data_IF_563330465617
#
_entry.id   IF_563330465617
#
_cell.length_a   1.000
_cell.length_b   1.000
_cell.length_c   1.000
_cell.angle_alpha   90.00
_cell.angle_beta   90.00
_cell.angle_gamma   90.00
#
_symmetry.space_group_name_H-M   'P 1'
#
loop_
_entity.id
_entity.type
_entity.pdbx_description
1 polymer ?
#
# COMPACT_ATOMS: atom_id res chain seq x y z
N UNK A 1 -11.16 -6.95 18.15
CA UNK A 1 -10.82 -8.06 18.33
C UNK A 1 -9.03 -8.51 18.36
N UNK A 2 -9.22 -9.38 19.45
CA UNK A 2 -7.36 -9.32 19.80
C UNK A 2 -6.78 -10.98 20.80
N UNK A 3 -5.99 -11.49 20.24
CA UNK A 3 -5.61 -12.81 20.38
C UNK A 3 -4.63 -13.12 21.63
N UNK A 4 -4.75 -13.16 22.96
CA UNK A 4 -3.83 -13.06 23.87
C UNK A 4 -3.67 -14.32 24.61
N UNK A 5 -2.33 -14.40 25.21
CA UNK A 5 -1.98 -15.24 25.92
C UNK A 5 -1.31 -15.57 27.19
N UNK A 6 -2.08 -16.46 27.92
CA UNK A 6 -1.25 -16.30 29.57
C UNK A 6 0.19 -16.45 29.59
N UNK A 7 0.94 -15.67 30.79
CA UNK A 7 2.23 -15.86 30.25
C UNK A 7 2.49 -16.70 32.15
N UNK A 8 3.99 -17.40 31.92
CA UNK A 8 4.41 -18.05 33.18
C UNK A 8 3.65 -17.77 34.37
N UNK A 9 4.09 -16.63 34.91
CA UNK A 9 3.75 -15.93 36.20
C UNK A 9 2.52 -15.48 36.35
N UNK A 10 1.70 -16.04 35.45
CA UNK A 10 0.14 -15.33 35.83
C UNK A 10 -0.22 -16.36 37.15
N UNK A 11 -1.30 -15.71 38.11
CA UNK A 11 -1.70 -16.04 38.98
C UNK A 11 -3.92 -16.01 38.52
N UNK A 12 -3.77 -16.28 37.19
CA UNK A 12 -4.55 -16.78 36.33
C UNK A 12 -4.71 -18.33 36.05
N UNK A 13 -3.56 -18.69 36.03
CA UNK A 13 -3.53 -20.18 35.90
C UNK A 13 -4.45 -21.38 37.04
N UNK A 14 -4.94 -21.93 35.91
CA UNK A 14 -6.03 -22.89 36.71
C UNK A 14 -7.57 -22.16 37.28
N UNK A 15 -7.65 -20.51 36.39
CA UNK A 15 -9.14 -20.59 36.56
C UNK A 15 -9.75 -20.35 35.59
N UNK A 16 -11.00 -20.50 35.92
CA UNK A 16 -12.01 -20.81 34.75
C UNK A 16 -12.09 -18.91 34.33
N UNK A 17 -12.81 -18.70 33.15
CA UNK A 17 -13.51 -17.37 32.65
C UNK A 17 -14.08 -16.59 33.29
N UNK A 18 -15.73 -17.70 34.26
CA UNK A 18 -16.27 -17.27 35.00
C UNK A 18 -15.97 -16.90 36.70
N UNK A 19 -14.55 -17.40 37.31
CA UNK A 19 -14.10 -16.97 37.86
C UNK A 19 -13.56 -16.12 37.96
N UNK A 20 -12.64 -15.70 37.07
CA UNK A 20 -11.67 -14.21 36.73
C UNK A 20 -12.43 -12.93 36.40
N UNK A 21 -14.28 -13.65 36.03
CA UNK A 21 -14.61 -12.42 35.96
C UNK A 21 -14.21 -11.38 34.73
N UNK A 22 -13.49 -12.20 33.40
CA UNK A 22 -12.80 -11.29 32.72
C UNK A 22 -13.75 -9.96 32.27
N UNK A 23 -15.07 -10.08 32.12
CA UNK A 23 -16.17 -8.73 31.48
C UNK A 23 -15.85 -7.84 32.66
N UNK A 24 -16.10 -8.32 33.83
CA UNK A 24 -16.19 -7.21 34.83
C UNK A 24 -14.26 -6.51 35.13
N UNK A 25 -13.40 -7.61 35.10
CA UNK A 25 -12.44 -6.88 35.54
C UNK A 25 -11.73 -5.87 34.35
N UNK A 26 -11.91 -6.49 33.37
CA UNK A 26 -10.97 -5.76 32.49
C UNK A 26 -11.92 -5.14 30.96
N UNK A 27 -13.31 -5.73 31.62
CA UNK A 27 -14.47 -4.98 30.65
C UNK A 27 -14.19 -5.22 28.95
N UNK A 28 -13.89 -6.58 28.87
CA UNK A 28 -13.74 -7.49 27.55
C UNK A 28 -14.19 -8.77 27.32
N UNK A 29 -14.82 -9.27 26.52
CA UNK A 29 -15.52 -10.62 26.67
C UNK A 29 -14.64 -11.72 25.41
N UNK A 30 -14.57 -12.61 26.20
CA UNK A 30 -13.76 -13.38 25.71
C UNK A 30 -14.99 -14.39 24.98
N UNK A 31 -14.66 -14.90 23.00
CA UNK A 31 -15.42 -15.21 22.11
C UNK A 31 -14.93 -16.67 21.79
N UNK A 32 -13.25 -16.86 22.17
CA UNK A 32 -13.29 -18.70 22.17
C UNK A 32 -11.62 -19.20 22.47
N UNK A 33 -11.49 -19.60 22.93
CA UNK A 33 -10.33 -20.42 24.03
C UNK A 33 -9.86 -21.83 22.78
N UNK A 34 -8.61 -21.22 22.82
CA UNK A 34 -7.62 -22.22 21.42
C UNK A 34 -6.60 -22.99 22.13
N UNK A 35 -6.49 -24.29 22.04
CA UNK A 35 -5.25 -24.92 22.72
C UNK A 35 -4.51 -26.15 22.11
N UNK A 36 -3.45 -26.13 22.14
CA UNK A 36 -3.13 -27.25 21.17
C UNK A 36 -2.77 -26.90 19.75
N UNK A 37 -3.74 -25.73 19.05
CA UNK A 37 -3.72 -25.61 18.03
C UNK A 37 -5.54 -25.23 17.71
N UNK A 38 -5.97 -26.30 18.74
CA UNK A 38 -7.79 -26.42 18.02
C UNK A 38 -8.66 -25.59 19.66
N UNK A 39 -9.25 -25.18 18.49
CA UNK A 39 -10.27 -24.23 19.06
C UNK A 39 -11.09 -25.44 20.37
N UNK A 40 -11.06 -25.01 21.37
CA UNK A 40 -11.97 -25.70 22.24
C UNK A 40 -13.72 -25.38 21.89
N UNK A 41 -14.89 -26.29 21.98
CA UNK A 41 -15.91 -26.17 21.41
C UNK A 41 -16.54 -26.66 23.30
N UNK A 42 -17.74 -25.34 22.84
CA UNK A 42 -18.60 -25.96 24.81
C UNK A 42 -18.40 -24.96 25.34
N UNK A 43 -19.06 -24.74 27.07
CA UNK A 43 -18.78 -23.71 28.21
C UNK A 43 -17.48 -23.37 28.04
N UNK A 44 -16.95 -22.15 27.56
CA UNK A 44 -15.77 -22.01 27.48
C UNK A 44 -15.72 -20.99 28.80
N UNK A 45 -16.74 -20.81 29.21
CA UNK A 45 -16.83 -19.88 30.75
C UNK A 45 -16.13 -20.44 32.13
N UNK A 46 -16.35 -21.89 31.97
CA UNK A 46 -16.21 -22.92 33.01
C UNK A 46 -15.08 -23.68 33.07
N UNK A 47 -14.35 -23.57 31.64
CA UNK A 47 -13.16 -24.30 31.40
C UNK A 47 -12.20 -23.56 32.04
N UNK A 48 -10.86 -24.44 32.71
CA UNK A 48 -9.61 -23.92 33.89
C UNK A 48 -8.57 -23.49 32.59
N UNK A 49 -8.56 -22.43 32.48
CA UNK A 49 -7.14 -21.69 31.77
C UNK A 49 -5.80 -22.79 31.62
N UNK A 50 -5.26 -22.77 30.71
CA UNK A 50 -4.12 -23.15 31.16
C UNK A 50 -2.69 -22.79 30.33
N UNK A 51 -1.10 -22.64 30.68
CA UNK A 51 -0.49 -22.09 29.86
C UNK A 51 -0.42 -22.57 28.43
N UNK A 52 -0.16 -21.45 27.97
CA UNK A 52 -0.36 -21.92 25.96
C UNK A 52 -1.68 -21.82 25.66
N UNK A 53 -2.46 -21.48 26.36
CA UNK A 53 -3.56 -21.71 25.66
C UNK A 53 -3.71 -20.27 24.80
N UNK A 54 -4.30 -19.79 24.08
CA UNK A 54 -4.48 -18.53 23.35
C UNK A 54 -6.29 -18.36 23.02
N UNK A 55 -6.34 -16.80 23.82
CA UNK A 55 -7.87 -16.57 24.37
C UNK A 55 -8.00 -15.46 23.68
N UNK A 56 -9.27 -15.37 22.47
CA UNK A 56 -9.60 -14.43 21.71
C UNK A 56 -10.63 -13.87 22.29
N UNK A 57 -10.31 -12.21 21.97
CA UNK A 57 -10.80 -11.35 22.75
C UNK A 57 -11.34 -10.50 22.38
N UNK A 58 -12.51 -9.71 22.51
CA UNK A 58 -13.35 -8.71 21.95
C UNK A 58 -14.17 -7.78 23.01
N UNK A 59 -13.77 -6.37 22.37
CA UNK A 59 -14.32 -5.23 22.71
C UNK A 59 -13.74 -3.71 22.78
N UNK A 60 -13.64 -3.45 23.68
CA UNK A 60 -13.19 -1.43 22.87
C UNK A 60 -11.39 -1.88 22.97
N UNK A 61 -11.05 -0.97 21.93
CA UNK A 61 -9.79 -1.31 21.28
C UNK A 61 -9.19 -0.56 22.47
N UNK A 62 -9.14 0.75 23.08
CA UNK A 62 -8.83 1.23 24.49
C UNK A 62 -8.00 0.11 25.57
N UNK A 63 -9.32 -0.74 25.69
CA UNK A 63 -9.25 -1.75 27.21
C UNK A 63 -7.93 -2.61 26.30
N UNK A 64 -8.20 -3.32 25.15
CA UNK A 64 -7.23 -4.02 24.36
C UNK A 64 -5.79 -3.85 24.82
N UNK A 65 -5.77 -2.19 24.11
CA UNK A 65 -4.64 -1.87 24.30
C UNK A 65 -3.60 -1.44 25.60
N UNK A 66 -4.69 -1.66 26.62
CA UNK A 66 -4.44 -1.43 28.26
C UNK A 66 -4.10 -2.83 28.60
N UNK A 67 -4.95 -4.04 28.03
CA UNK A 67 -4.73 -5.11 28.74
C UNK A 67 -3.22 -5.58 28.12
N UNK A 68 -3.25 -5.31 26.75
CA UNK A 68 -1.91 -5.78 26.32
C UNK A 68 -0.26 -5.01 27.06
N UNK A 69 -0.36 -3.95 27.06
CA UNK A 69 0.62 -2.75 28.06
C UNK A 69 1.15 -2.90 29.18
N UNK A 70 -0.03 -3.76 30.29
CA UNK A 70 -0.10 -3.66 31.76
C UNK A 70 0.98 -4.67 32.05
N UNK A 71 0.83 -5.75 31.20
CA UNK A 71 1.98 -6.73 30.73
C UNK A 71 2.05 -8.35 31.98
N UNK A 72 0.93 -7.78 33.01
CA UNK A 72 1.18 -8.83 34.68
C UNK A 72 0.64 -10.30 34.38
N UNK A 73 -0.46 -10.39 33.51
CA UNK A 73 -1.22 -11.81 33.25
C UNK A 73 -1.18 -12.25 31.96
N UNK A 74 -1.48 -11.71 30.98
CA UNK A 74 -1.16 -11.70 29.56
C UNK A 74 -0.16 -11.15 28.54
N UNK A 75 0.10 -11.60 27.50
CA UNK A 75 0.46 -11.36 26.09
C UNK A 75 -0.20 -11.21 24.90
N UNK A 76 -0.45 -10.35 23.93
CA UNK A 76 -0.93 -10.30 23.65
C UNK A 76 -0.27 -10.46 22.11
N UNK A 77 -0.73 -11.71 21.42
CA UNK A 77 0.19 -12.40 20.65
C UNK A 77 -0.31 -11.74 18.97
N UNK A 78 -1.54 -11.05 19.15
CA UNK A 78 -1.83 -10.57 17.89
C UNK A 78 -2.94 -9.09 18.37
N UNK A 79 -2.46 -8.08 18.32
CA UNK A 79 -2.74 -7.06 18.37
C UNK A 79 -2.59 -6.70 16.67
N UNK A 80 -3.88 -6.12 16.24
CA UNK A 80 -4.15 -6.00 14.56
C UNK A 80 -3.41 -4.71 14.65
N UNK A 81 -2.25 -4.26 13.76
CA UNK A 81 -1.60 -3.03 13.65
C UNK A 81 -2.57 -1.69 13.45
N UNK A 82 -4.01 -2.43 12.93
CA UNK A 82 -5.17 -1.45 13.10
C UNK A 82 -5.14 -0.35 14.65
N UNK A 83 -4.54 -1.02 15.42
CA UNK A 83 -4.68 0.15 16.69
C UNK A 83 -3.57 0.99 16.37
N UNK A 84 -2.77 1.08 15.64
CA UNK A 84 -1.83 2.13 14.96
C UNK A 84 -2.62 3.36 13.52
N UNK A 85 -3.50 2.75 13.15
CA UNK A 85 -4.01 3.40 12.33
C UNK A 85 -5.68 4.61 13.29
N UNK A 86 -5.70 3.68 13.92
CA UNK A 86 -7.57 4.59 14.16
C UNK A 86 -6.62 6.24 14.34
N UNK A 87 -7.43 7.31 13.29
CA UNK A 87 -7.20 8.22 13.19
C UNK A 87 -7.26 9.10 14.22
N UNK A 88 -6.30 10.56 14.88
CA UNK A 88 -6.94 10.67 16.64
C UNK A 88 -7.89 11.40 16.51
N UNK A 89 -8.44 11.99 15.38
CA UNK A 89 -10.14 12.97 15.65
C UNK A 89 -10.76 12.87 14.68
N UNK A 90 -11.66 11.33 15.03
CA UNK A 90 -13.03 11.30 14.37
C UNK A 90 -13.89 12.28 13.81
N UNK A 91 -13.77 13.33 14.61
CA UNK A 91 -14.68 14.82 14.92
C UNK A 91 -13.79 16.09 13.83
N UNK A 92 -12.67 15.73 13.16
CA UNK A 92 -12.05 16.56 12.25
C UNK A 92 -12.29 16.18 11.11
N UNK A 93 -13.24 15.43 10.48
CA UNK A 93 -13.48 14.62 9.20
C UNK A 93 -14.16 15.80 8.62
N UNK A 94 -14.24 16.95 8.95
CA UNK A 94 -14.78 17.90 8.08
C UNK A 94 -13.93 18.90 7.72
N UNK A 95 -13.15 19.33 8.36
CA UNK A 95 -11.93 20.13 8.27
C UNK A 95 -10.71 19.49 7.79
N UNK A 96 -10.68 18.15 7.37
CA UNK A 96 -9.75 16.79 6.56
C UNK A 96 -10.39 17.21 5.46
N UNK A 97 -11.47 17.02 5.26
CA UNK A 97 -12.17 16.83 3.90
C UNK A 97 -12.28 18.37 3.40
N UNK A 98 -12.09 19.56 3.92
CA UNK A 98 -12.13 20.62 3.33
C UNK A 98 -10.73 21.00 2.94
N UNK A 99 -9.53 20.27 4.12
CA UNK A 99 -8.40 21.16 3.58
C UNK A 99 -7.82 19.92 2.12
N UNK A 100 -8.52 18.59 2.14
CA UNK A 100 -8.15 17.95 0.93
C UNK A 100 -9.16 18.64 -0.38
N UNK A 101 -9.94 19.08 -0.14
CA UNK A 101 -10.55 19.81 -1.31
C UNK A 101 -10.20 21.15 -1.70
N UNK A 102 -10.02 21.80 -1.04
CA UNK A 102 -8.95 22.97 -1.22
C UNK A 102 -7.44 22.97 -1.68
N UNK A 103 -6.84 21.95 -1.06
CA UNK A 103 -5.61 21.29 -1.86
C UNK A 103 -5.62 20.54 -3.66
N UNK A 104 -6.94 20.20 -4.15
CA UNK A 104 -6.97 19.54 -5.37
C UNK A 104 -7.06 21.01 -5.66
N UNK A 105 -7.99 21.54 -5.69
CA UNK A 105 -8.71 22.78 -6.27
C UNK A 105 -7.35 23.85 -6.66
N UNK A 106 -6.92 24.12 -5.60
CA UNK A 106 -5.47 24.70 -6.03
C UNK A 106 -4.95 24.59 -6.51
N UNK A 107 -4.15 22.54 -6.86
CA UNK A 107 -3.34 22.21 -7.59
C UNK A 107 -4.37 22.12 -8.96
N UNK A 108 -5.66 21.97 -9.28
CA UNK A 108 -5.78 22.82 -10.92
C UNK A 108 -5.78 23.88 -11.13
N UNK A 109 -5.80 25.08 -10.15
CA UNK A 109 -6.01 25.95 -11.24
C UNK A 109 -4.14 26.70 -11.49
N UNK A 110 -3.60 26.14 -11.82
CA UNK A 110 -1.90 25.98 -12.15
C UNK A 110 -1.28 27.70 -11.72
N UNK A 111 -2.37 28.17 -11.30
CA UNK A 111 -1.27 29.53 -10.71
C UNK A 111 -0.41 29.66 -9.38
N UNK A 112 -0.68 28.13 -8.52
CA UNK A 112 -0.19 27.62 -7.64
C UNK A 112 0.98 26.19 -7.85
N UNK A 113 2.53 26.06 -7.66
CA UNK A 113 3.30 25.29 -7.94
C UNK A 113 2.45 23.82 -7.23
N UNK A 114 2.48 23.11 -7.81
CA UNK A 114 1.58 21.67 -6.76
C UNK A 114 2.74 21.17 -5.65
N UNK A 115 3.75 21.58 -5.21
CA UNK A 115 4.12 21.63 -3.86
C UNK A 115 3.87 22.67 -2.95
N UNK A 116 3.55 23.86 -3.14
CA UNK A 116 3.05 24.78 -2.31
C UNK A 116 1.72 24.37 -1.82
N UNK A 117 0.71 24.19 -2.83
CA UNK A 117 -0.53 23.62 -2.60
C UNK A 117 -0.97 23.10 -1.58
N UNK A 118 0.40 21.54 -1.65
CA UNK A 118 0.08 20.76 -0.58
C UNK A 118 1.38 21.02 0.58
N UNK A 119 1.92 21.87 0.69
CA UNK A 119 2.38 22.16 1.99
C UNK A 119 1.40 23.36 2.72
N UNK A 120 0.25 24.14 2.14
CA UNK A 120 -0.91 24.94 2.75
C UNK A 120 -1.56 24.07 2.99
N UNK A 121 -1.98 22.67 2.54
CA UNK A 121 -3.19 21.47 2.91
C UNK A 121 -2.99 20.87 4.37
N UNK A 122 -1.47 20.78 4.29
CA UNK A 122 -0.35 19.92 5.64
C UNK A 122 -0.84 21.12 6.68
N UNK A 123 -0.35 22.03 6.36
CA UNK A 123 -0.35 23.29 7.33
C UNK A 123 -2.17 23.84 8.05
N UNK A 124 -2.91 23.38 7.38
CA UNK A 124 -4.06 23.79 7.25
C UNK A 124 -4.65 22.49 8.16
N UNK A 125 -4.14 21.39 8.16
CA UNK A 125 -4.30 19.88 8.74
C UNK A 125 -4.05 20.16 10.01
N UNK A 126 -2.69 20.82 10.23
CA UNK A 126 -1.80 21.13 12.26
C UNK A 126 -2.81 22.04 12.82
N UNK A 127 -3.19 23.19 12.03
CA UNK A 127 -3.90 24.32 12.41
C UNK A 127 -5.59 23.81 12.74
N UNK A 128 -6.13 22.66 12.05
CA UNK A 128 -7.38 22.30 12.39
C UNK A 128 -7.31 21.03 13.56
N UNK A 129 -6.10 20.76 14.20
CA UNK A 129 -5.97 19.82 14.86
C UNK A 129 -6.04 18.29 14.07
N UNK A 130 -6.39 18.29 12.82
CA UNK A 130 -6.50 17.03 12.32
C UNK A 130 -5.11 15.63 12.32
N UNK A 131 -4.38 16.46 12.22
CA UNK A 131 -3.05 15.55 12.62
C UNK A 131 -2.08 16.51 13.58
N UNK A 132 -1.27 15.46 14.14
CA UNK A 132 -0.38 15.60 15.10
C UNK A 132 1.17 15.87 13.87
N UNK A 133 2.44 16.49 14.79
CA UNK A 133 3.30 16.69 14.02
C UNK A 133 4.22 15.52 14.05
N UNK A 134 4.19 14.17 14.99
CA UNK A 134 4.82 13.07 15.00
C UNK A 134 3.87 12.40 13.66
N UNK A 135 2.81 12.29 13.96
CA UNK A 135 2.29 11.28 12.75
C UNK A 135 1.91 12.22 11.41
N UNK A 136 1.91 13.08 11.38
CA UNK A 136 2.63 13.76 10.05
C UNK A 136 4.04 13.91 9.60
N UNK A 137 5.01 13.58 10.56
CA UNK A 137 6.36 12.74 9.77
C UNK A 137 6.53 11.40 9.74
N UNK A 138 5.29 10.66 10.55
CA UNK A 138 5.45 9.46 10.29
C UNK A 138 4.85 8.74 8.90
N UNK A 139 3.86 9.77 8.67
CA UNK A 139 3.21 9.76 6.92
C UNK A 139 4.27 9.83 6.23
N UNK A 140 5.27 10.03 6.24
CA UNK A 140 6.11 10.29 5.18
C UNK A 140 6.37 9.23 4.70
N UNK A 141 6.67 9.02 3.42
CA UNK A 141 7.09 7.30 2.74
C UNK A 141 8.73 7.78 2.32
N UNK A 142 9.52 7.74 3.14
CA UNK A 142 11.03 8.16 3.25
C UNK A 142 11.95 6.99 1.75
N UNK A 143 11.40 6.06 1.98
CA UNK A 143 11.83 5.16 1.10
C UNK A 143 11.52 5.49 -0.47
N UNK A 144 10.36 6.14 -0.63
CA UNK A 144 9.83 6.31 -1.83
C UNK A 144 10.74 8.47 -2.35
N UNK A 145 10.34 8.70 -1.27
CA UNK A 145 10.96 9.97 -1.54
C UNK A 145 12.98 10.11 -2.30
N UNK A 146 13.49 9.02 -1.90
CA UNK A 146 15.09 8.86 -1.62
C UNK A 146 15.09 8.07 -3.34
N UNK A 147 14.23 7.16 -3.06
CA UNK A 147 14.20 6.33 -4.36
C UNK A 147 14.03 7.22 -5.63
N UNK A 148 12.72 8.34 -5.52
CA UNK A 148 12.37 9.75 -6.79
C UNK A 148 13.94 10.30 -6.74
N UNK A 149 14.26 10.38 -5.70
CA UNK A 149 15.90 11.40 -5.60
C UNK A 149 16.71 11.11 -6.16
N UNK A 150 17.12 9.67 -5.75
CA UNK A 150 18.26 8.75 -6.27
C UNK A 150 18.24 7.91 -7.56
N UNK A 151 16.53 8.31 -8.42
CA UNK A 151 16.73 8.06 -9.27
C UNK A 151 16.68 8.97 -10.69
N UNK A 152 17.21 10.36 -10.11
CA UNK A 152 17.18 11.36 -11.18
C UNK A 152 18.55 11.48 -11.57
N UNK A 153 19.94 10.77 -10.95
CA UNK A 153 21.14 10.96 -11.07
C UNK A 153 21.45 9.71 -11.63
N UNK A 154 20.63 8.50 -11.35
CA UNK A 154 21.12 7.46 -12.11
C UNK A 154 20.45 7.67 -13.61
N UNK A 155 19.12 8.21 -13.77
CA UNK A 155 18.74 8.39 -14.67
C UNK A 155 19.59 9.10 -15.87
N UNK A 156 19.94 10.28 -15.67
CA UNK A 156 20.54 10.72 -16.04
C UNK A 156 22.54 10.14 -16.67
N UNK A 157 23.03 9.42 -15.58
CA UNK A 157 24.11 8.40 -15.97
C UNK A 157 23.76 7.31 -17.06
N UNK A 158 22.54 7.00 -17.19
CA UNK A 158 22.16 6.11 -17.86
C UNK A 158 21.93 6.69 -19.39
N UNK A 159 21.21 7.79 -19.34
CA UNK A 159 21.20 8.58 -20.63
C UNK A 159 22.96 8.50 -21.13
N UNK A 160 23.92 9.23 -20.51
CA UNK A 160 24.70 9.71 -20.56
C UNK A 160 25.74 8.06 -20.88
N UNK A 161 25.75 7.08 -20.61
CA UNK A 161 26.58 6.51 -21.01
C UNK A 161 25.61 5.55 -22.30
N UNK A 162 24.71 6.26 -22.83
CA UNK A 162 24.04 5.47 -23.77
C UNK A 162 22.90 4.56 -23.52
N UNK A 163 23.05 4.11 -21.93
CA UNK A 163 21.94 2.56 -22.31
C UNK A 163 20.34 3.11 -22.18
N UNK A 164 20.37 4.41 -22.16
CA UNK A 164 18.74 4.47 -22.79
C UNK A 164 18.22 4.83 -24.14
N UNK A 165 19.82 4.86 -25.13
CA UNK A 165 19.54 5.27 -26.22
C UNK A 165 19.97 3.55 -26.88
N UNK A 166 20.43 2.74 -26.36
CA UNK A 166 20.34 1.28 -26.24
C UNK A 166 18.93 0.57 -26.16
N UNK A 167 18.24 1.17 -25.50
CA UNK A 167 16.92 0.66 -25.03
C UNK A 167 16.13 0.62 -25.99
N UNK A 168 15.94 2.67 -26.34
CA UNK A 168 15.13 2.90 -27.30
C UNK A 168 15.39 2.41 -28.56
N UNK A 169 16.77 2.13 -28.95
CA UNK A 169 17.01 1.45 -30.32
C UNK A 169 16.58 -0.01 -30.66
N UNK A 170 16.45 -0.80 -29.20
CA UNK A 170 15.68 -2.05 -29.66
C UNK A 170 14.51 -2.31 -29.37
N UNK A 171 13.69 -1.02 -28.84
CA UNK A 171 12.27 -0.74 -29.25
C UNK A 171 11.52 -0.47 -30.75
N UNK A 172 12.82 0.42 -31.23
CA UNK A 172 12.57 0.99 -32.49
C UNK A 172 12.27 -0.01 -33.30
N UNK A 173 13.61 -0.83 -32.86
CA UNK A 173 14.26 -2.30 -34.16
C UNK A 173 12.88 -2.56 -34.03
N UNK A 174 11.83 -2.98 -33.10
CA UNK A 174 10.72 -4.00 -33.07
C UNK A 174 9.58 -3.20 -33.49
N UNK A 175 9.02 -1.96 -32.94
CA UNK A 175 8.11 -1.49 -33.12
C UNK A 175 8.08 -0.16 -33.70
N UNK A 176 9.35 0.72 -34.50
CA UNK A 176 9.31 1.67 -34.69
C UNK A 176 9.02 1.91 -36.05
N UNK A 177 8.74 0.80 -36.70
CA UNK A 177 8.20 0.54 -38.58
C UNK A 177 6.46 0.54 -38.06
N UNK A 178 6.26 -0.01 -37.31
CA UNK A 178 4.64 0.03 -37.07
C UNK A 178 3.74 1.09 -36.54
N UNK A 179 4.18 2.29 -36.19
CA UNK A 179 3.87 3.50 -35.92
C UNK A 179 4.03 3.89 -34.44
N UNK A 180 3.43 5.14 -34.00
CA UNK A 180 3.24 5.20 -32.56
C UNK A 180 2.48 4.70 -31.57
N UNK A 181 1.65 3.54 -31.96
CA UNK A 181 0.51 3.06 -31.18
C UNK A 181 1.49 1.44 -30.82
N UNK A 182 2.13 1.14 -31.50
CA UNK A 182 2.59 0.26 -31.41
C UNK A 182 3.94 0.28 -30.47
N UNK A 183 4.67 1.55 -30.61
CA UNK A 183 5.81 1.77 -29.72
C UNK A 183 4.79 1.95 -27.91
N UNK A 184 3.81 2.51 -27.99
CA UNK A 184 3.14 2.23 -26.89
C UNK A 184 2.92 1.05 -26.22
N UNK A 185 2.68 0.47 -27.21
CA UNK A 185 2.33 -0.97 -26.87
C UNK A 185 3.78 -1.78 -26.04
N UNK A 186 4.33 -1.65 -26.78
CA UNK A 186 6.14 -1.90 -26.24
C UNK A 186 6.61 -1.53 -24.92
N UNK A 187 6.27 -0.39 -25.08
CA UNK A 187 6.81 0.76 -24.09
C UNK A 187 5.83 0.03 -22.80
N UNK A 188 4.73 -0.65 -22.61
CA UNK A 188 3.65 -0.83 -22.02
C UNK A 188 4.04 -1.95 -21.13
N UNK A 189 4.32 -3.10 -22.57
CA UNK A 189 5.00 -4.65 -22.05
C UNK A 189 6.21 -4.65 -21.45
N UNK A 190 7.07 -3.72 -21.72
CA UNK A 190 8.56 -3.61 -21.06
C UNK A 190 8.37 -3.07 -19.71
N UNK A 191 7.42 -2.08 -18.96
CA UNK A 191 7.51 -1.52 -18.14
C UNK A 191 6.65 -2.66 -17.19
N UNK A 192 5.68 -2.96 -17.43
CA UNK A 192 4.75 -4.46 -17.07
C UNK A 192 5.92 -5.23 -16.63
N UNK A 193 6.43 -5.66 -17.26
CA UNK A 193 7.69 -6.56 -17.30
C UNK A 193 8.57 -6.34 -16.04
N UNK A 194 9.42 -5.25 -16.04
CA UNK A 194 10.19 -4.80 -15.63
C UNK A 194 9.12 -4.46 -13.83
N UNK A 195 8.41 -3.92 -13.44
CA UNK A 195 7.55 -4.49 -12.70
C UNK A 195 6.70 -5.19 -11.64
N UNK A 196 7.16 -6.63 -12.94
CA UNK A 196 7.13 -8.00 -11.90
C UNK A 196 8.09 -7.83 -11.11
N UNK A 197 9.17 -7.15 -11.14
CA UNK A 197 10.68 -7.39 -10.05
C UNK A 197 10.55 -5.83 -8.95
N UNK A 198 10.31 -4.81 -9.41
CA UNK A 198 10.46 -3.72 -8.87
C UNK A 198 8.87 -2.82 -8.50
N UNK A 199 9.05 -2.26 -7.35
CA UNK A 199 8.15 -1.44 -7.30
C UNK A 199 7.82 -0.37 -8.41
N UNK A 200 6.38 0.28 -8.54
CA UNK A 200 5.77 0.43 -9.20
C UNK A 200 6.02 1.83 -9.44
N UNK A 201 6.93 2.09 -7.97
CA UNK A 201 7.20 4.06 -8.45
C UNK A 201 8.56 3.76 -8.93
N UNK A 202 8.85 2.96 -8.65
CA UNK A 202 10.69 2.95 -9.52
C UNK A 202 10.81 2.57 -10.78
N UNK A 203 9.76 1.85 -11.52
CA UNK A 203 9.24 1.13 -12.58
C UNK A 203 9.04 2.18 -13.10
N UNK A 204 8.22 3.55 -12.51
CA UNK A 204 7.70 5.07 -13.69
C UNK A 204 8.68 5.32 -13.99
N UNK A 205 9.78 5.51 -12.65
CA UNK A 205 11.07 6.76 -12.47
C UNK A 205 12.27 6.00 -13.90
N UNK A 206 12.32 5.15 -14.02
CA UNK A 206 12.95 4.53 -14.53
C UNK A 206 12.75 4.22 -15.98
N UNK A 207 11.28 4.55 -16.45
CA UNK A 207 10.49 3.78 -17.33
C UNK A 207 10.25 5.10 -18.34
N UNK A 208 10.70 6.39 -17.26
CA UNK A 208 9.73 8.07 -17.94
C UNK A 208 11.06 8.08 -19.04
N UNK A 209 12.10 8.66 -18.59
CA UNK A 209 13.81 9.24 -19.24
C UNK A 209 13.72 7.82 -20.82
N UNK A 210 13.39 6.64 -20.95
CA UNK A 210 13.16 5.75 -22.39
C UNK A 210 11.85 6.20 -23.10
N UNK A 211 10.67 6.44 -22.15
CA UNK A 211 9.60 6.43 -22.82
C UNK A 211 9.82 8.43 -23.68
N UNK A 212 10.23 8.80 -22.87
CA UNK A 212 10.34 10.90 -23.34
C UNK A 212 11.67 10.77 -24.68
N UNK A 213 12.80 9.84 -24.53
CA UNK A 213 13.55 9.62 -25.40
C UNK A 213 13.11 8.97 -26.38
N UNK A 214 11.86 8.15 -26.26
CA UNK A 214 11.34 7.43 -27.88
C UNK A 214 10.32 8.33 -28.62
N UNK A 215 9.74 9.12 -27.74
CA UNK A 215 8.70 9.87 -27.83
C UNK A 215 10.04 11.09 -29.37
N UNK A 216 10.44 11.57 -28.46
CA UNK A 216 11.67 12.46 -28.99
C UNK A 216 12.56 12.19 -30.85
N UNK A 217 12.75 10.38 -30.47
CA UNK A 217 12.99 10.08 -31.82
C UNK A 217 12.37 9.50 -32.86
N UNK A 218 10.76 9.77 -32.23
CA UNK A 218 9.53 9.61 -33.57
C UNK A 218 8.90 10.78 -33.81
N UNK A 219 9.27 11.69 -33.39
CA UNK A 219 9.56 12.98 -33.81
C UNK A 219 7.90 13.28 -33.09
N UNK A 220 7.17 13.11 -32.09
CA UNK A 220 5.85 12.76 -31.51
C UNK A 220 5.41 13.28 -30.15
N UNK A 221 4.54 14.03 -29.71
CA UNK A 221 4.03 14.54 -28.48
C UNK A 221 4.92 13.45 -27.48
N UNK A 222 5.30 13.85 -25.96
CA UNK A 222 6.12 12.84 -24.98
C UNK A 222 4.30 12.77 -23.75
N UNK A 223 3.96 13.15 -24.01
CA UNK A 223 2.81 13.17 -22.82
C UNK A 223 1.92 11.79 -23.45
N UNK A 224 1.75 11.15 -24.15
CA UNK A 224 0.99 9.65 -24.60
C UNK A 224 2.13 8.81 -23.68
N UNK A 225 3.38 8.83 -24.55
CA UNK A 225 4.33 8.10 -23.90
C UNK A 225 4.40 7.97 -22.16
N UNK A 226 4.56 9.11 -21.95
CA UNK A 226 5.01 9.52 -20.09
C UNK A 226 3.61 8.59 -19.54
N UNK A 227 2.09 9.15 -20.35
CA UNK A 227 1.02 8.51 -19.88
C UNK A 227 1.07 6.65 -19.52
N UNK A 228 1.13 5.97 -21.17
CA UNK A 228 1.62 4.54 -21.11
C UNK A 228 2.23 4.17 -19.91
N UNK A 229 3.30 4.95 -19.57
CA UNK A 229 4.52 4.12 -18.47
C UNK A 229 3.53 4.39 -17.53
N UNK A 230 3.06 5.40 -16.89
CA UNK A 230 2.63 5.86 -15.67
C UNK A 230 1.48 4.53 -15.22
N UNK A 231 0.66 4.21 -16.45
CA UNK A 231 -0.27 3.05 -16.49
C UNK A 231 -0.13 2.04 -16.29
N UNK A 232 1.19 1.74 -17.06
CA UNK A 232 1.54 0.67 -16.98
C UNK A 232 2.45 0.07 -15.75
N UNK A 233 3.26 1.09 -15.49
CA UNK A 233 3.84 0.92 -13.59
C UNK A 233 2.43 0.59 -12.66
N UNK A 234 1.38 1.24 -12.87
CA UNK A 234 0.07 1.28 -11.99
C UNK A 234 -0.47 -0.37 -12.30
N UNK A 235 0.22 -0.75 -13.10
CA UNK A 235 -1.03 -2.32 -13.54
C UNK A 235 -0.40 -3.63 -13.05
N UNK A 236 0.40 -3.10 -11.88
CA UNK A 236 0.48 -4.36 -11.44
C UNK A 236 -0.24 -5.46 -10.36
N UNK A 237 -0.67 -6.18 -11.54
CA UNK A 237 -1.69 -7.10 -11.28
C UNK A 237 -1.11 -8.80 -11.28
N UNK A 238 -0.04 -8.75 -11.81
CA UNK A 238 0.66 -10.05 -12.33
C UNK A 238 1.20 -10.76 -11.07
N UNK A 239 1.80 -9.58 -9.83
CA UNK A 239 2.46 -10.33 -8.99
C UNK A 239 1.85 -10.18 -7.76
N UNK A 240 2.18 -10.36 -6.66
CA UNK A 240 1.57 -9.75 -5.33
C UNK A 240 2.51 -8.73 -4.13
N UNK A 241 4.28 -9.64 -4.95
CA UNK A 241 5.43 -8.68 -4.41
C UNK A 241 5.67 -7.31 -4.74
N UNK A 242 5.18 -7.50 -5.75
CA UNK A 242 5.44 -5.74 -6.32
C UNK A 242 4.10 -4.53 -5.86
N UNK A 243 3.00 -5.06 -5.14
CA UNK A 243 2.23 -4.43 -4.73
C UNK A 243 2.10 -4.67 -3.17
N UNK A 244 2.50 -3.65 -2.01
CA UNK A 244 2.43 -3.87 -0.78
C UNK A 244 0.68 -4.53 -0.65
N UNK A 245 -0.58 -3.71 -1.30
CA UNK A 245 -1.71 -3.90 -1.30
C UNK A 245 -2.38 -5.26 -1.61
N UNK A 246 -1.50 -5.42 -3.06
CA UNK A 246 -1.53 -7.35 -3.41
C UNK A 246 -0.68 -8.13 -1.97
N UNK A 247 -0.27 -7.58 -1.47
CA UNK A 247 0.44 -9.10 -0.53
C UNK A 247 -0.32 -8.95 0.92
N UNK A 248 -1.13 -8.19 0.86
CA UNK A 248 -2.28 -7.84 1.84
C UNK A 248 -3.39 -8.87 1.68
N UNK A 249 -3.77 -9.00 0.92
CA UNK A 249 -4.76 -10.13 0.20
C UNK A 249 -4.36 -11.37 0.14
N UNK A 250 -3.01 -11.05 -0.13
CA UNK A 250 -2.86 -12.90 0.12
C UNK A 250 -3.23 -13.87 1.38
N UNK A 251 -2.54 -13.09 2.49
CA UNK A 251 -3.08 -14.26 3.69
C UNK A 251 -4.43 -14.26 3.86
N UNK A 252 -5.54 -13.64 3.78
CA UNK A 252 -6.61 -13.68 3.92
C UNK A 252 -7.15 -13.75 2.84
N UNK A 253 -7.10 -14.21 2.17
CA UNK A 253 -7.81 -14.43 0.59
C UNK A 253 -7.52 -15.83 0.40
N UNK A 254 -6.04 -16.20 1.06
CA UNK A 254 -5.90 -18.04 0.63
C UNK A 254 -5.52 -17.92 -0.32
N UNK A 255 -4.93 -16.96 -1.18
CA UNK A 255 -4.46 -17.09 -2.63
C UNK A 255 -2.92 -17.58 -2.71
N UNK A 256 -2.68 -18.09 -3.69
CA UNK A 256 -1.86 -18.57 -4.43
C UNK A 256 -0.74 -17.48 -5.56
N UNK A 257 0.77 -17.53 -5.23
CA UNK A 257 1.01 -16.72 -6.18
C UNK A 257 0.51 -17.11 -7.97
N UNK A 258 0.00 -18.46 -8.24
CA UNK A 258 0.05 -18.61 -9.36
C UNK A 258 -1.33 -18.08 -9.93
N UNK A 259 -2.42 -18.04 -9.08
CA UNK A 259 -3.84 -17.19 -9.07
C UNK A 259 -3.55 -15.85 -9.45
N UNK A 260 -2.55 -14.99 -8.81
CA UNK A 260 -2.45 -13.51 -9.49
C UNK A 260 -1.49 -13.37 -10.66
N UNK A 261 -1.00 -14.66 -11.01
CA UNK A 261 -0.83 -14.67 -12.60
C UNK A 261 -1.56 -14.89 -13.50
N UNK A 262 -2.48 -16.01 -13.39
CA UNK A 262 -3.53 -16.28 -14.04
C UNK A 262 -4.73 -15.42 -14.21
N UNK A 263 -4.84 -14.76 -13.12
CA UNK A 263 -6.00 -13.80 -13.44
C UNK A 263 -5.42 -12.19 -14.14
N UNK A 264 -4.32 -12.08 -13.15
CA UNK A 264 -3.58 -10.43 -13.23
C UNK A 264 -2.77 -10.33 -14.98
N UNK A 265 -2.47 -11.56 -15.52
CA UNK A 265 -1.72 -11.45 -16.75
C UNK A 265 -3.45 -10.99 -17.91
N UNK A 266 -4.46 -11.49 -17.97
CA UNK A 266 -5.56 -11.24 -18.70
C UNK A 266 -5.77 -10.00 -18.56
N UNK A 267 -5.54 -9.55 -17.13
CA UNK A 267 -6.16 -8.09 -17.14
C UNK A 267 -5.42 -6.60 -17.38
N UNK A 268 -3.92 -7.13 -17.44
CA UNK A 268 -2.77 -6.19 -17.41
C UNK A 268 -3.22 -6.16 -19.34
N UNK A 269 -3.11 -7.60 -20.28
CA UNK A 269 -3.53 -7.34 -21.04
C UNK A 269 -5.02 -6.46 -21.56
N UNK A 270 -5.80 -6.96 -21.41
CA UNK A 270 -7.40 -5.85 -20.99
C UNK A 270 -6.16 -4.57 -21.16
N UNK A 271 -6.22 -3.81 -19.89
CA UNK A 271 -5.78 -2.83 -19.49
C UNK A 271 -4.41 -2.21 -20.62
N UNK A 272 -3.38 -2.82 -21.08
CA UNK A 272 -3.00 -2.34 -22.12
C UNK A 272 -3.68 -2.03 -23.51
N UNK A 273 -4.43 -2.74 -23.82
CA UNK A 273 -5.03 -2.36 -24.95
C UNK A 273 -6.28 -1.39 -24.90
N UNK A 274 -6.69 -1.27 -23.70
CA UNK A 274 -7.26 0.14 -23.24
C UNK A 274 -6.60 1.12 -23.08
N UNK A 275 -4.94 1.36 -22.74
CA UNK A 275 -4.12 2.32 -22.70
C UNK A 275 -3.75 2.75 -23.98
N UNK A 276 -3.14 2.08 -24.69
CA UNK A 276 -2.93 1.93 -26.17
C UNK A 276 -4.03 2.76 -27.49
N UNK A 277 -5.07 2.51 -26.93
CA UNK A 277 -6.53 3.35 -27.51
C UNK A 277 -6.99 4.03 -27.15
N UNK A 278 -7.16 4.37 -25.71
CA UNK A 278 -7.41 5.67 -25.36
C UNK A 278 -6.57 7.00 -24.69
N UNK A 279 -5.70 6.35 -24.56
CA UNK A 279 -4.21 7.30 -23.99
C UNK A 279 -4.21 8.26 -25.27
N UNK A 280 -3.77 8.00 -26.65
CA UNK A 280 -3.64 8.99 -28.00
C UNK A 280 -4.80 9.60 -28.13
N UNK A 281 -6.44 9.33 -27.74
CA UNK A 281 -7.48 10.21 -28.32
C UNK A 281 -7.75 10.93 -26.89
N UNK A 282 -6.95 10.74 -25.73
CA UNK A 282 -7.07 12.09 -25.11
C UNK A 282 -5.54 12.86 -25.23
N UNK A 283 -4.42 12.12 -25.70
CA UNK A 283 -3.42 13.07 -25.61
C UNK A 283 -2.85 12.36 -27.11
N UNK A 284 -3.01 13.30 -27.97
CA UNK A 284 -2.69 13.09 -29.74
C UNK A 284 -0.87 13.08 -29.57
N UNK A 285 -1.03 12.26 -30.29
CA UNK A 285 0.45 12.60 -31.04
C UNK A 285 1.31 13.48 -31.50
#
# INVERSE_FOLDING_TARGET
MAEISLIPESELIGKSVREIGFRTRYGLNVVGLKRNGVALEGSLADEPLLLGDIILVVGNWKLIGMLAKQGRDFVALNLPEEVSEASPAHSQAPHAIFCLVLMVALMLTDEIPNPVAAIIACLLMGKFRCIDAESAYKSIHWPSIILIVGMMPFAVALQKTGGVALAVKGLMDIGGGYGPHMMLGCLFVLSAVIGLFISNTATAVLMAPIALAAAKTMGVSPYPFAMVVAMAASAAFMTPVSSPVNTLVLGPGNYSFSDFVKLGVPFTIIVMAVCVVMIPMLFPF
#
